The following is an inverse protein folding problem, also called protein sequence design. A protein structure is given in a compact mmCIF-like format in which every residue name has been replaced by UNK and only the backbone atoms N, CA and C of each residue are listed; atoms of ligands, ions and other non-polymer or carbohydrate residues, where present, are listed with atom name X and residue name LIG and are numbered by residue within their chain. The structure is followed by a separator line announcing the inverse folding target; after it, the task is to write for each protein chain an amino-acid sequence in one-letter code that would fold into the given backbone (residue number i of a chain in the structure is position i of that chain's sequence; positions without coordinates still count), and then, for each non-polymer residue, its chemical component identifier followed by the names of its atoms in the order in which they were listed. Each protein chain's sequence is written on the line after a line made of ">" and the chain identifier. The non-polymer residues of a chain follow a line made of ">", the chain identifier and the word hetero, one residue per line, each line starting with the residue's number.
data_IF_184745700396
#
_entry.id   IF_184745700396
#
_cell.length_a   1.000
_cell.length_b   1.000
_cell.length_c   1.000
_cell.angle_alpha   90.00
_cell.angle_beta   90.00
_cell.angle_gamma   90.00
#
_symmetry.space_group_name_H-M   'P 1'
#
loop_
_entity.id
_entity.type
_entity.pdbx_description
1 polymer ?
#
# COMPACT_ATOMS: atom_id res chain seq x y z
N UNK A 1 24.97 26.54 33.80
CA UNK A 1 24.21 25.49 32.35
C UNK A 1 23.83 24.41 32.40
N UNK A 2 22.65 24.20 32.64
CA UNK A 2 21.27 23.16 32.97
C UNK A 2 20.85 23.29 31.63
N UNK A 3 21.78 21.97 30.89
CA UNK A 3 21.34 20.69 30.19
C UNK A 3 19.54 20.71 30.28
N UNK A 4 18.56 21.15 29.41
CA UNK A 4 17.80 20.56 30.13
C UNK A 4 17.33 19.18 29.21
N UNK A 5 17.47 18.18 29.80
CA UNK A 5 17.03 16.51 28.58
C UNK A 5 15.60 17.16 27.93
N UNK A 6 15.66 17.55 26.72
CA UNK A 6 14.71 17.76 25.97
C UNK A 6 14.78 16.18 25.35
N UNK A 7 13.23 15.73 25.35
CA UNK A 7 12.56 14.42 25.10
C UNK A 7 12.79 14.18 23.88
N UNK A 8 12.96 13.61 22.99
CA UNK A 8 12.83 13.19 21.21
C UNK A 8 11.28 13.82 21.05
N UNK A 9 11.02 14.74 20.39
CA UNK A 9 9.73 14.86 19.77
C UNK A 9 9.29 13.27 19.16
N UNK A 10 8.68 12.24 19.69
CA UNK A 10 7.55 11.32 19.36
C UNK A 10 6.75 10.54 20.78
N UNK A 11 6.10 9.39 19.89
CA UNK A 11 5.09 8.60 20.58
C UNK A 11 5.32 8.20 21.58
N UNK A 12 4.38 7.85 22.90
CA UNK A 12 4.41 7.67 23.99
C UNK A 12 5.11 6.31 24.01
N UNK A 13 4.99 5.32 22.89
CA UNK A 13 5.85 4.35 23.33
C UNK A 13 7.44 4.47 22.93
N UNK A 14 7.47 5.76 22.41
CA UNK A 14 8.92 5.75 22.22
C UNK A 14 9.30 6.80 23.40
N UNK A 15 9.07 7.38 23.73
CA UNK A 15 9.26 7.83 25.43
C UNK A 15 9.50 6.83 26.31
N UNK A 16 8.72 5.75 26.41
CA UNK A 16 8.76 4.55 27.51
C UNK A 16 9.88 3.67 27.37
N UNK A 17 10.52 3.71 25.35
CA UNK A 17 11.70 2.79 25.67
C UNK A 17 12.79 3.78 25.95
N UNK A 18 12.78 4.75 25.78
CA UNK A 18 13.72 5.82 26.19
C UNK A 18 13.90 5.46 27.72
N UNK A 19 12.91 5.75 28.15
CA UNK A 19 12.86 5.47 29.82
C UNK A 19 13.33 4.27 30.12
N UNK A 20 12.85 3.11 30.41
CA UNK A 20 13.70 1.59 29.71
C UNK A 20 14.61 1.62 30.14
N UNK A 21 15.30 2.04 28.68
CA UNK A 21 16.22 2.05 28.28
C UNK A 21 17.20 2.97 29.25
N UNK A 22 17.08 3.92 29.80
CA UNK A 22 17.87 5.37 30.68
C UNK A 22 17.84 4.38 31.92
N UNK A 23 16.77 4.04 32.44
CA UNK A 23 16.15 3.54 34.21
C UNK A 23 17.77 2.79 34.49
N UNK A 24 18.03 1.63 33.17
CA UNK A 24 18.42 0.51 33.31
C UNK A 24 20.18 0.63 32.61
N UNK A 25 20.26 2.26 32.77
CA UNK A 25 21.84 2.30 32.22
C UNK A 25 22.70 2.80 33.29
N UNK A 26 23.82 2.15 33.51
CA UNK A 26 24.88 2.56 34.21
C UNK A 26 25.44 3.81 34.90
N UNK A 27 24.65 4.78 33.73
CA UNK A 27 24.51 6.40 33.89
C UNK A 27 23.55 6.80 34.28
N UNK A 28 23.00 6.30 34.78
CA UNK A 28 21.26 6.88 35.24
C UNK A 28 21.68 7.73 36.42
N UNK A 29 21.05 8.85 36.30
CA UNK A 29 21.29 10.22 37.26
C UNK A 29 20.23 9.82 38.04
N UNK A 30 19.84 10.76 39.29
CA UNK A 30 18.71 10.97 40.19
C UNK A 30 17.68 12.14 39.44
N UNK A 31 18.69 13.04 38.60
CA UNK A 31 17.18 13.64 38.04
C UNK A 31 16.88 13.17 37.06
N UNK A 32 17.44 12.17 36.11
CA UNK A 32 16.79 11.22 35.27
C UNK A 32 15.12 10.19 35.76
N UNK A 33 15.70 10.20 36.96
CA UNK A 33 14.06 9.26 37.81
C UNK A 33 13.09 10.32 38.15
N UNK A 34 13.99 11.06 38.36
CA UNK A 34 12.66 12.74 38.81
C UNK A 34 11.30 13.18 37.40
N UNK A 35 12.58 12.99 36.28
CA UNK A 35 12.02 13.65 34.86
C UNK A 35 11.36 12.26 34.42
N UNK A 36 11.10 10.86 34.83
CA UNK A 36 10.92 10.10 34.39
C UNK A 36 9.30 9.74 35.04
N UNK A 37 9.46 10.00 36.56
CA UNK A 37 8.36 10.19 37.67
C UNK A 37 7.00 11.47 36.82
N UNK A 38 7.83 12.34 36.85
CA UNK A 38 6.57 13.46 36.25
C UNK A 38 6.55 13.10 34.74
N UNK A 39 7.14 12.76 33.93
CA UNK A 39 6.44 12.06 32.58
C UNK A 39 5.11 11.18 32.40
N UNK A 40 5.85 9.94 33.78
CA UNK A 40 4.52 8.87 33.97
C UNK A 40 3.49 9.37 34.40
N UNK A 41 3.84 10.34 35.31
CA UNK A 41 2.02 11.33 35.89
C UNK A 41 1.66 11.78 34.97
N UNK A 42 2.38 12.85 33.71
CA UNK A 42 1.90 13.34 32.57
C UNK A 42 0.40 12.78 32.30
N UNK A 43 0.30 11.43 32.07
CA UNK A 43 -0.83 10.65 31.58
C UNK A 43 -0.80 9.29 31.10
N UNK A 44 -2.31 8.81 31.55
CA UNK A 44 -2.97 6.83 31.40
C UNK A 44 -1.73 6.43 30.56
N UNK A 45 -1.99 7.21 29.07
CA UNK A 45 -0.74 6.45 28.07
C UNK A 45 0.69 6.49 27.89
N UNK A 46 1.05 6.93 29.14
CA UNK A 46 2.26 6.83 29.25
C UNK A 46 2.87 5.91 30.39
N UNK A 47 1.80 5.69 31.09
CA UNK A 47 1.80 4.36 31.86
C UNK A 47 1.37 3.35 31.10
N UNK A 48 0.32 3.29 30.35
CA UNK A 48 0.28 1.89 29.49
C UNK A 48 1.06 1.89 28.71
N UNK A 49 2.28 2.71 28.22
CA UNK A 49 3.09 2.92 27.13
C UNK A 49 4.09 1.69 27.68
N UNK A 50 4.81 2.64 29.21
CA UNK A 50 5.63 1.89 29.87
C UNK A 50 5.46 0.26 30.32
N UNK A 51 4.25 0.21 30.92
CA UNK A 51 3.49 -1.08 31.33
C UNK A 51 4.23 -2.27 29.91
N UNK A 52 3.73 -2.07 28.80
CA UNK A 52 3.90 -2.48 27.97
C UNK A 52 5.10 -2.45 27.19
N UNK A 53 5.95 -1.67 27.46
CA UNK A 53 7.63 -2.05 26.92
C UNK A 53 8.48 -3.06 28.21
N UNK A 54 7.64 -2.62 28.95
CA UNK A 54 8.29 -3.27 30.63
C UNK A 54 7.89 -4.68 30.53
N UNK A 55 6.77 -5.15 30.27
CA UNK A 55 6.77 -6.68 30.24
C UNK A 55 7.02 -7.14 29.12
N UNK A 56 7.71 -6.42 27.86
CA UNK A 56 8.35 -7.43 26.81
C UNK A 56 9.92 -7.62 27.13
N UNK A 57 10.48 -6.41 28.14
CA UNK A 57 11.80 -5.89 28.17
C UNK A 57 12.41 -7.24 29.41
N UNK A 58 11.02 -7.44 30.11
CA UNK A 58 10.95 -8.62 31.49
C UNK A 58 11.10 -10.47 30.94
N UNK A 59 10.30 -10.10 29.84
CA UNK A 59 10.18 -11.66 28.83
C UNK A 59 11.41 -12.12 28.51
N UNK A 60 12.13 -10.72 27.72
CA UNK A 60 13.55 -11.02 27.15
C UNK A 60 14.36 -11.24 28.54
N UNK A 61 14.41 -10.59 29.53
CA UNK A 61 15.81 -11.69 30.68
C UNK A 61 15.22 -12.86 31.03
N UNK A 62 13.77 -13.10 31.18
CA UNK A 62 13.55 -14.76 31.41
C UNK A 62 13.66 -16.11 30.06
N UNK A 63 14.66 -15.64 29.13
CA UNK A 63 15.09 -16.22 28.15
C UNK A 63 16.18 -17.15 28.91
N UNK A 64 16.18 -18.18 29.82
CA UNK A 64 17.47 -18.88 30.16
C UNK A 64 17.68 -19.87 29.20
N UNK A 65 18.85 -19.29 28.23
CA UNK A 65 19.60 -19.99 27.44
C UNK A 65 19.48 -22.19 27.72
N UNK A 66 18.58 -22.48 27.63
CA UNK A 66 18.79 -23.85 27.63
C UNK A 66 20.37 -24.33 27.24
N UNK A 67 20.83 -25.06 27.78
CA UNK A 67 22.47 -25.36 27.72
C UNK A 67 22.56 -26.60 26.62
N UNK A 68 22.46 -26.21 25.46
CA UNK A 68 22.95 -27.67 24.26
C UNK A 68 24.85 -27.79 24.56
N UNK A 69 24.42 -29.21 24.70
CA UNK A 69 25.90 -29.41 25.05
C UNK A 69 27.15 -28.95 24.29
N UNK A 70 26.66 -29.25 22.98
CA UNK A 70 27.79 -28.62 22.33
C UNK A 70 28.04 -26.90 22.03
N UNK A 71 27.44 -26.39 23.10
CA UNK A 71 28.11 -24.48 23.55
C UNK A 71 28.80 -24.89 24.78
N UNK A 72 29.02 -25.85 25.33
CA UNK A 72 30.44 -26.11 26.53
C UNK A 72 31.04 -26.70 25.84
N UNK A 73 31.82 -27.26 24.65
CA UNK A 73 32.79 -27.27 24.02
C UNK A 73 33.49 -26.06 23.53
N UNK A 74 32.25 -25.24 23.04
CA UNK A 74 32.91 -24.05 22.70
C UNK A 74 33.62 -23.36 23.53
N UNK A 75 33.03 -23.40 24.67
CA UNK A 75 33.21 -22.67 25.45
C UNK A 75 34.60 -22.57 26.45
N UNK A 76 34.66 -23.87 26.76
CA UNK A 76 36.17 -24.81 27.06
C UNK A 76 37.59 -24.03 26.05
N UNK A 77 37.08 -24.38 24.71
CA UNK A 77 37.73 -23.59 23.58
C UNK A 77 37.85 -22.19 23.96
N UNK A 78 37.20 -21.41 24.12
CA UNK A 78 37.14 -20.18 24.34
C UNK A 78 37.86 -19.58 25.79
N UNK A 79 38.05 -20.23 26.59
CA UNK A 79 38.87 -20.34 28.01
C UNK A 79 40.55 -20.37 27.58
N UNK A 80 40.87 -21.38 27.09
CA UNK A 80 42.65 -21.78 26.39
C UNK A 80 42.94 -20.76 25.85
N UNK A 81 42.13 -20.34 25.17
CA UNK A 81 42.44 -19.14 24.33
C UNK A 81 42.52 -17.48 25.10
N UNK A 82 42.19 -17.30 25.95
CA UNK A 82 42.23 -16.41 27.12
C UNK A 82 43.55 -16.06 27.78
N UNK A 83 44.39 -17.01 28.10
CA UNK A 83 45.47 -16.84 28.35
C UNK A 83 47.06 -16.21 27.63
N UNK A 84 46.57 -15.95 26.34
CA UNK A 84 47.45 -15.22 25.34
C UNK A 84 47.42 -14.34 24.84
N UNK A 85 46.54 -13.18 25.62
CA UNK A 85 45.87 -11.48 25.17
C UNK A 85 45.80 -11.00 26.58
N UNK A 86 46.97 -10.90 27.25
CA UNK A 86 46.94 -9.93 28.13
C UNK A 86 47.75 -9.00 27.83
N UNK A 87 47.45 -7.88 26.38
CA UNK A 87 47.86 -6.61 26.50
C UNK A 87 47.18 -6.21 25.15
N UNK A 88 46.35 -4.85 25.77
CA UNK A 88 46.26 -4.04 24.46
C UNK A 88 44.84 -4.20 23.88
N UNK A 89 43.68 -2.93 24.42
CA UNK A 89 42.61 -2.69 23.65
C UNK A 89 41.30 -3.31 24.59
N UNK A 90 40.76 -2.55 25.79
CA UNK A 90 39.40 -3.26 25.79
C UNK A 90 38.45 -2.20 25.51
N UNK A 91 38.90 -1.16 25.11
CA UNK A 91 38.07 -0.11 24.07
C UNK A 91 37.46 -0.37 23.07
N UNK A 92 38.08 -1.22 22.42
CA UNK A 92 37.73 -1.86 21.13
C UNK A 92 36.35 -2.64 20.93
N UNK A 93 36.19 -3.77 21.76
CA UNK A 93 35.57 -4.79 22.38
C UNK A 93 34.39 -4.27 22.57
N UNK A 94 34.41 -3.30 23.65
CA UNK A 94 33.32 -2.73 24.09
C UNK A 94 32.30 -1.61 22.97
N UNK A 95 32.33 -1.47 21.73
CA UNK A 95 32.18 -0.91 20.65
C UNK A 95 31.09 -1.57 19.87
N UNK A 96 32.14 -3.25 19.38
CA UNK A 96 31.40 -4.24 18.82
C UNK A 96 30.02 -4.90 19.18
N UNK A 97 30.15 -5.20 20.64
CA UNK A 97 28.69 -5.75 21.12
C UNK A 97 27.87 -4.64 21.04
N UNK A 98 28.24 -3.28 21.55
CA UNK A 98 26.89 -2.27 21.25
C UNK A 98 26.54 -2.20 20.00
N UNK A 99 27.55 -2.21 19.00
CA UNK A 99 27.16 -2.16 17.40
C UNK A 99 26.47 -3.28 17.13
N UNK A 100 26.36 -4.44 17.49
CA UNK A 100 26.16 -5.64 17.11
C UNK A 100 24.51 -5.64 18.34
N UNK A 101 24.37 -5.45 19.08
CA UNK A 101 23.01 -5.39 20.14
C UNK A 101 22.16 -4.00 19.74
N UNK A 102 22.32 -3.53 19.24
CA UNK A 102 21.87 -1.62 18.49
C UNK A 102 21.33 -2.53 16.87
N UNK A 103 22.55 -3.24 16.24
CA UNK A 103 21.55 -3.78 14.98
C UNK A 103 20.45 -5.05 14.99
N UNK A 104 20.94 -6.01 16.44
CA UNK A 104 19.80 -6.92 16.65
C UNK A 104 18.37 -5.84 17.01
N UNK A 105 18.96 -5.06 18.19
CA UNK A 105 17.56 -4.23 18.44
C UNK A 105 16.74 -3.53 17.33
N UNK A 106 17.13 -3.14 15.96
CA UNK A 106 16.82 -2.33 15.27
C UNK A 106 16.24 -2.73 14.29
N UNK A 107 16.42 -4.65 14.39
CA UNK A 107 16.18 -5.66 13.50
C UNK A 107 14.60 -5.72 12.98
N UNK A 108 13.58 -5.35 14.35
CA UNK A 108 12.30 -5.74 13.79
C UNK A 108 11.97 -4.39 13.78
N UNK A 109 12.50 -3.62 13.72
CA UNK A 109 11.84 -2.12 13.79
C UNK A 109 12.12 -1.32 12.31
N UNK A 110 13.36 -1.66 11.48
CA UNK A 110 14.06 -2.20 10.50
C UNK A 110 12.93 -3.12 9.62
N UNK A 111 12.45 -4.09 9.67
CA UNK A 111 11.63 -5.12 9.20
C UNK A 111 10.15 -4.56 8.92
N UNK A 112 9.55 -4.27 10.21
CA UNK A 112 8.11 -3.34 9.96
C UNK A 112 8.64 -2.13 9.08
N UNK A 113 9.46 -1.51 8.62
CA UNK A 113 9.76 -0.45 7.81
C UNK A 113 10.12 -0.77 5.95
N UNK A 114 9.90 -2.39 6.06
CA UNK A 114 10.31 -3.20 5.10
C UNK A 114 9.35 -3.99 4.64
N UNK A 115 7.74 -4.11 5.93
CA UNK A 115 6.72 -4.67 5.59
C UNK A 115 5.78 -4.49 4.55
N UNK A 116 5.72 -4.60 3.66
CA UNK A 116 4.60 -4.13 2.32
C UNK A 116 3.48 -4.96 2.21
N UNK A 117 2.35 -4.56 2.77
CA UNK A 117 1.33 -5.80 2.36
C UNK A 117 0.57 -5.47 0.54
N UNK A 118 0.29 -6.53 0.32
CA UNK A 118 -0.34 -6.79 -1.15
C UNK A 118 -1.64 -7.47 -0.91
N UNK A 119 -2.33 -6.80 -1.53
CA UNK A 119 -3.80 -7.05 -1.63
C UNK A 119 -3.89 -6.84 -2.83
N UNK A 120 -4.76 -8.25 -3.40
CA UNK A 120 -5.02 -8.95 -4.37
C UNK A 120 -6.67 -8.84 -4.78
N UNK A 121 -7.32 -8.82 -5.76
CA UNK A 121 -8.53 -9.79 -6.33
C UNK A 121 -8.47 -10.08 -7.44
N UNK A 122 -9.19 -11.47 -7.67
CA UNK A 122 -8.73 -11.94 -9.05
C UNK A 122 -10.16 -11.54 -9.85
N UNK A 123 -10.10 -12.05 -10.96
CA UNK A 123 -11.62 -11.78 -12.04
C UNK A 123 -12.83 -12.14 -11.42
N UNK A 124 -13.66 -10.86 -11.61
CA UNK A 124 -15.14 -10.99 -10.96
C UNK A 124 -14.95 -11.04 -9.83
N UNK A 125 -13.89 -10.69 -8.84
CA UNK A 125 -14.02 -10.44 -7.56
C UNK A 125 -13.09 -8.53 -7.16
N UNK A 126 -14.31 -8.09 -6.51
CA UNK A 126 -14.11 -6.84 -5.69
C UNK A 126 -13.79 -6.84 -4.02
N UNK A 127 -12.95 -5.97 -3.72
CA UNK A 127 -12.76 -6.00 -2.06
C UNK A 127 -12.92 -4.78 -1.58
N UNK A 128 -12.98 -4.51 -0.98
CA UNK A 128 -12.90 -3.47 0.61
C UNK A 128 -11.89 -3.41 1.32
N UNK A 129 -10.89 -2.46 1.33
CA UNK A 129 -9.81 -2.48 2.55
C UNK A 129 -9.76 -1.14 3.39
N UNK A 130 -9.57 -1.59 4.52
CA UNK A 130 -9.29 -0.24 5.40
C UNK A 130 -7.82 0.36 5.48
N UNK A 131 -6.77 0.99 5.45
CA UNK A 131 -6.10 1.51 5.83
C UNK A 131 -5.58 2.09 7.05
N UNK A 132 -4.64 1.74 7.89
CA UNK A 132 -4.15 2.23 9.05
C UNK A 132 -4.31 4.04 9.57
N UNK A 133 -4.28 4.77 8.15
CA UNK A 133 -4.91 5.80 8.71
C UNK A 133 -6.36 5.91 8.96
N UNK A 134 -7.03 5.37 8.67
CA UNK A 134 -8.51 5.19 8.38
C UNK A 134 -9.51 5.66 6.87
N UNK A 135 -8.30 5.99 6.17
CA UNK A 135 -8.53 5.43 4.69
C UNK A 135 -9.43 3.96 4.02
N UNK A 136 -10.18 4.77 2.71
CA UNK A 136 -11.08 3.24 2.68
C UNK A 136 -10.05 2.92 1.07
N UNK A 137 -9.95 1.82 0.97
CA UNK A 137 -9.85 1.62 -0.84
C UNK A 137 -10.79 0.45 -1.19
N UNK A 138 -11.41 0.54 -2.09
CA UNK A 138 -12.18 -0.40 -2.63
C UNK A 138 -11.70 -0.68 -4.32
N UNK A 139 -10.94 -2.34 -4.38
CA UNK A 139 -10.51 -2.67 -5.09
C UNK A 139 -11.68 -3.92 -6.38
N UNK A 140 -11.62 -3.23 -7.62
CA UNK A 140 -11.69 -3.33 -8.23
C UNK A 140 -12.09 -4.88 -8.45
N UNK A 141 -12.27 -5.63 -9.97
CA UNK A 141 -11.98 -6.87 -10.87
C UNK A 141 -10.31 -6.80 -11.07
N UNK A 142 -9.22 -8.32 -10.83
CA UNK A 142 -8.09 -8.46 -11.45
C UNK A 142 -7.35 -7.14 -10.73
N UNK A 143 -7.02 -6.96 -9.68
CA UNK A 143 -6.40 -5.56 -8.75
C UNK A 143 -5.46 -6.12 -8.33
N UNK A 144 -3.96 -5.82 -8.19
CA UNK A 144 -3.12 -6.04 -7.12
C UNK A 144 -2.71 -4.10 -6.57
N UNK A 145 -3.16 -4.31 -5.47
CA UNK A 145 -2.47 -3.14 -4.85
C UNK A 145 -1.14 -2.96 -3.32
N UNK A 146 -0.28 -2.78 -3.43
CA UNK A 146 1.04 -2.87 -2.64
C UNK A 146 0.56 -1.41 -2.03
N UNK A 147 1.03 -1.75 -0.53
CA UNK A 147 0.91 -1.24 0.32
C UNK A 147 2.21 -0.24 1.20
N UNK A 148 2.35 0.53 0.87
CA UNK A 148 3.46 0.93 1.62
C UNK A 148 3.00 1.83 3.02
N UNK A 149 2.66 1.20 4.19
CA UNK A 149 2.40 2.21 5.26
C UNK A 149 2.92 1.87 6.35
N UNK A 150 3.22 3.28 6.46
CA UNK A 150 4.22 3.74 7.66
C UNK A 150 4.13 4.71 8.11
N UNK A 151 4.64 5.08 9.47
CA UNK A 151 4.29 6.30 9.64
C UNK A 151 5.30 7.70 9.31
N UNK A 152 5.65 7.44 8.66
CA UNK A 152 6.10 8.85 7.53
C UNK A 152 5.69 8.71 6.29
N UNK A 153 5.20 8.03 5.51
CA UNK A 153 4.66 7.57 4.51
C UNK A 153 3.34 7.36 4.24
N UNK A 154 2.41 7.97 4.24
CA UNK A 154 0.73 6.79 3.41
C UNK A 154 1.00 7.16 1.53
N UNK A 155 1.84 5.67 1.52
CA UNK A 155 1.92 5.59 -0.30
C UNK A 155 1.42 4.26 -0.33
N UNK A 156 0.81 4.21 -1.37
CA UNK A 156 0.22 2.98 -2.13
C UNK A 156 0.79 2.44 -3.29
N UNK A 157 1.37 1.74 -3.93
CA UNK A 157 1.12 1.38 -5.57
C UNK A 157 0.37 0.68 -6.39
N UNK A 158 -0.79 1.28 -6.76
CA UNK A 158 -1.67 0.18 -7.74
C UNK A 158 -0.44 -0.56 -9.28
N UNK A 159 -0.40 -1.87 -8.52
CA UNK A 159 0.58 -3.06 -9.96
C UNK A 159 -0.19 -2.96 -11.19
N UNK A 160 -1.20 -3.33 -11.07
CA UNK A 160 -2.48 -3.36 -12.21
C UNK A 160 -3.54 -3.40 -11.77
N UNK A 161 -4.60 -3.15 -12.52
CA UNK A 161 -6.08 -3.07 -12.08
C UNK A 161 -6.70 -1.56 -11.63
N UNK A 162 -7.29 -1.60 -11.06
CA UNK A 162 -8.65 -0.45 -10.77
C UNK A 162 -9.14 0.27 -9.38
N UNK A 163 -8.72 0.64 -8.54
CA UNK A 163 -9.01 0.85 -7.16
C UNK A 163 -9.79 2.55 -7.21
N UNK A 164 -10.65 2.27 -6.65
CA UNK A 164 -11.31 4.05 -5.62
C UNK A 164 -10.79 4.23 -4.30
N UNK A 165 -10.39 5.38 -4.26
CA UNK A 165 -9.52 5.93 -2.76
C UNK A 165 -10.59 6.90 -2.37
N UNK A 166 -11.09 6.88 -0.88
CA UNK A 166 -11.65 7.34 -0.46
C UNK A 166 -11.11 7.55 0.83
N UNK A 167 -10.00 8.88 0.79
CA UNK A 167 -8.86 9.39 1.60
C UNK A 167 -9.49 10.45 2.96
N UNK A 168 -8.89 9.35 4.20
CA UNK A 168 -9.13 10.55 5.31
C UNK A 168 -7.88 12.02 4.80
N UNK A 169 -8.59 13.06 5.23
CA UNK A 169 -8.07 14.45 4.68
C UNK A 169 -7.00 14.61 6.27
N UNK A 170 -5.69 14.77 5.67
CA UNK A 170 -4.68 15.23 6.41
C UNK A 170 -3.35 15.92 5.18
N UNK A 171 -3.47 17.53 5.72
CA UNK A 171 -2.65 18.03 5.36
C UNK A 171 -1.10 17.85 5.61
N UNK A 172 -0.68 17.57 6.55
CA UNK A 172 0.29 17.47 7.12
C UNK A 172 1.23 16.15 6.44
N UNK A 173 0.74 14.95 5.82
CA UNK A 173 1.12 13.70 5.72
C UNK A 173 0.09 13.61 3.95
N UNK A 174 0.68 13.93 3.12
CA UNK A 174 -0.13 13.96 2.05
C UNK A 174 -0.36 12.34 1.23
N UNK A 175 -1.59 12.19 1.36
CA UNK A 175 -1.40 10.36 0.51
C UNK A 175 -0.91 10.00 -0.76
N UNK A 176 -0.26 9.30 -1.39
CA UNK A 176 0.54 8.88 -2.11
C UNK A 176 0.01 7.86 -2.98
N UNK A 177 -0.46 7.89 -4.53
CA UNK A 177 -0.97 6.75 -5.05
C UNK A 177 0.60 6.67 -6.27
N UNK A 178 1.15 5.50 -6.39
CA UNK A 178 2.55 5.55 -7.11
C UNK A 178 1.44 4.03 -8.18
N UNK A 179 1.11 4.89 -9.53
CA UNK A 179 0.77 3.84 -10.92
C UNK A 179 1.83 3.98 -12.09
N UNK A 180 1.84 3.15 -12.57
CA UNK A 180 2.90 2.92 -14.28
C UNK A 180 4.15 3.96 -13.74
N UNK A 181 4.66 4.20 -12.57
CA UNK A 181 5.81 5.25 -12.37
C UNK A 181 5.65 7.01 -12.19
N UNK A 182 4.14 7.11 -12.49
CA UNK A 182 3.39 8.31 -11.86
C UNK A 182 3.02 8.36 -10.69
N UNK A 183 2.71 9.60 -10.14
CA UNK A 183 2.72 9.98 -8.99
C UNK A 183 1.43 11.05 -8.94
N UNK A 184 0.66 9.99 -7.81
CA UNK A 184 -0.68 10.87 -7.66
C UNK A 184 -0.49 11.25 -6.25
N UNK A 185 -1.05 12.58 -5.70
CA UNK A 185 -0.93 12.85 -4.67
C UNK A 185 -2.40 13.57 -4.43
N UNK A 186 -2.70 13.29 -2.77
CA UNK A 186 -4.10 13.65 -2.32
C UNK A 186 -3.78 14.05 -1.34
N UNK A 187 -4.89 14.87 -0.39
CA UNK A 187 -4.91 15.55 0.97
C UNK A 187 -6.27 15.15 1.56
N UNK A 188 -6.85 14.36 1.11
CA UNK A 188 -8.99 14.53 1.61
C UNK A 188 -9.23 14.20 0.29
N UNK A 189 -9.38 13.42 -0.80
CA UNK A 189 -10.46 13.10 -1.44
C UNK A 189 -10.60 12.26 -1.77
N UNK A 190 -11.74 11.98 -2.81
CA UNK A 190 -12.49 10.69 -3.36
C UNK A 190 -12.30 10.57 -4.77
N UNK A 191 -11.20 9.80 -5.43
CA UNK A 191 -10.85 10.00 -6.82
C UNK A 191 -10.61 8.23 -6.74
N UNK A 192 -10.50 8.26 -8.53
CA UNK A 192 -10.31 6.49 -8.99
C UNK A 192 -9.22 6.77 -10.10
N UNK A 193 -8.29 5.17 -10.05
CA UNK A 193 -7.13 5.05 -10.33
C UNK A 193 -7.47 3.87 -11.17
N UNK A 194 -7.42 4.10 -12.79
CA UNK A 194 -7.50 2.54 -13.58
C UNK A 194 -5.87 2.13 -14.11
N UNK A 195 -5.46 1.06 -13.68
CA UNK A 195 -4.06 1.47 -14.64
C UNK A 195 -4.13 0.01 -15.34
N UNK A 196 -3.67 0.12 -16.55
CA UNK A 196 -3.95 -0.73 -17.61
C UNK A 196 -2.67 -0.86 -18.35
N UNK A 197 -2.31 -1.91 -19.31
CA UNK A 197 -0.96 -2.13 -19.44
C UNK A 197 -0.23 -0.70 -19.98
N UNK A 198 -0.93 0.03 -21.01
CA UNK A 198 -0.12 1.23 -21.62
C UNK A 198 -0.58 2.66 -21.05
N UNK A 199 -1.83 2.36 -20.28
CA UNK A 199 -1.91 3.52 -20.02
C UNK A 199 -2.98 3.59 -18.29
N UNK A 200 -2.83 4.84 -17.26
CA UNK A 200 -3.30 5.27 -16.02
C UNK A 200 -4.48 6.03 -16.46
N UNK A 201 -5.45 5.71 -15.94
CA UNK A 201 -6.88 7.02 -16.04
C UNK A 201 -6.77 7.69 -14.60
N UNK A 202 -6.66 8.51 -14.20
CA UNK A 202 -7.01 9.50 -12.73
C UNK A 202 -8.24 10.11 -13.02
N UNK A 203 -9.40 9.75 -12.48
CA UNK A 203 -10.67 10.55 -12.31
C UNK A 203 -11.08 10.87 -10.66
N UNK A 204 -11.48 12.33 -10.63
CA UNK A 204 -11.29 13.16 -9.50
C UNK A 204 -13.43 13.05 -9.21
N UNK A 205 -13.86 12.21 -8.34
CA UNK A 205 -14.58 12.28 -7.61
C UNK A 205 -15.38 13.87 -6.80
N UNK A 206 -14.57 13.65 -5.69
CA UNK A 206 -14.80 14.59 -4.76
C UNK A 206 -13.05 15.27 -4.43
N UNK A 207 -13.08 16.38 -3.96
CA UNK A 207 -11.55 17.31 -3.43
C UNK A 207 -10.50 17.38 -4.88
N UNK A 208 -9.50 17.51 -4.57
CA UNK A 208 -8.27 18.38 -5.56
C UNK A 208 -7.18 17.32 -5.33
N UNK A 209 -7.18 16.50 -6.36
CA UNK A 209 -5.83 15.45 -6.90
C UNK A 209 -4.46 15.94 -7.79
N UNK A 210 -3.44 15.99 -6.92
CA UNK A 210 -2.20 16.33 -7.71
C UNK A 210 -1.78 15.29 -9.09
N UNK A 211 -1.40 14.85 -10.25
CA UNK A 211 -1.38 14.41 -11.10
C UNK A 211 0.54 14.73 -11.67
N UNK A 212 1.42 13.73 -11.05
CA UNK A 212 2.39 13.93 -11.98
C UNK A 212 3.06 12.63 -12.77
N UNK A 213 2.93 12.62 -14.11
CA UNK A 213 3.16 11.41 -14.70
C UNK A 213 3.95 10.69 -15.11
N UNK A 214 5.51 11.72 -14.63
CA UNK A 214 6.61 11.01 -14.44
C UNK A 214 7.62 12.01 -13.52
N UNK A 215 8.62 11.63 -12.80
CA UNK A 215 9.47 12.22 -11.95
C UNK A 215 10.21 13.21 -12.96
N UNK A 216 9.81 14.57 -11.85
CA UNK A 216 10.39 15.76 -13.23
C UNK A 216 9.55 16.18 -14.16
N UNK A 217 8.28 15.70 -14.34
CA UNK A 217 7.13 16.38 -15.11
C UNK A 217 6.19 17.44 -13.96
N UNK A 218 5.43 18.47 -14.74
CA UNK A 218 4.94 19.30 -13.76
C UNK A 218 3.45 18.69 -13.76
N UNK A 219 3.33 18.93 -12.15
CA UNK A 219 1.84 18.27 -12.23
C UNK A 219 0.81 18.91 -12.52
N UNK A 220 -0.15 18.33 -12.34
CA UNK A 220 -1.24 18.55 -12.81
C UNK A 220 -2.38 18.31 -11.82
N UNK A 221 -3.43 19.39 -12.26
CA UNK A 221 -4.22 19.15 -10.74
C UNK A 221 -5.67 19.17 -11.32
N UNK A 222 -6.18 18.20 -10.93
CA UNK A 222 -7.57 17.63 -11.12
C UNK A 222 -8.92 17.96 -9.98
N UNK A 223 -9.85 18.55 -10.22
CA UNK A 223 -10.95 18.83 -9.72
C UNK A 223 -11.72 18.10 -9.61
N UNK A 224 -13.03 17.69 -8.83
CA UNK A 224 -14.11 17.06 -9.20
C UNK A 224 -14.93 16.99 -10.25
N UNK A 225 -15.28 16.05 -10.91
CA UNK A 225 -15.67 15.55 -12.54
C UNK A 225 -14.54 15.47 -13.72
N UNK A 226 -13.89 15.86 -12.99
CA UNK A 226 -12.23 15.87 -14.26
C UNK A 226 -11.72 14.69 -14.20
N UNK A 227 -11.08 13.91 -15.41
CA UNK A 227 -10.20 12.82 -15.38
C UNK A 227 -9.00 13.42 -16.23
N UNK A 228 -7.63 12.91 -15.75
CA UNK A 228 -6.58 12.87 -17.02
C UNK A 228 -6.04 11.16 -16.79
N UNK A 229 -5.38 11.13 -18.11
CA UNK A 229 -5.15 9.98 -18.59
C UNK A 229 -3.29 9.83 -19.20
N UNK A 230 -2.61 9.00 -18.63
CA UNK A 230 -1.31 9.67 -18.61
C UNK A 230 -0.17 7.61 -19.01
N UNK A 231 0.96 7.72 -20.06
CA UNK A 231 1.36 6.20 -20.57
C UNK A 231 2.54 6.26 -19.36
N UNK A 232 3.45 4.97 -19.47
CA UNK A 232 4.35 4.42 -18.71
C UNK A 232 5.70 5.62 -19.45
N UNK A 233 5.33 6.45 -20.47
CA UNK A 233 6.84 7.11 -20.77
C UNK A 233 6.44 8.81 -20.28
N UNK A 234 5.30 8.99 -19.80
CA UNK A 234 4.81 9.91 -18.83
C UNK A 234 4.56 11.38 -20.03
N UNK A 235 3.76 10.55 -21.39
CA UNK A 235 2.91 11.42 -22.17
C UNK A 235 1.84 11.16 -21.15
N UNK A 236 0.87 12.54 -21.42
CA UNK A 236 -0.59 13.11 -20.64
C UNK A 236 -1.78 13.09 -21.72
N UNK A 237 -2.80 13.25 -21.42
CA UNK A 237 -4.21 13.72 -22.26
C UNK A 237 -4.20 14.85 -22.06
N UNK A 238 -5.11 15.63 -22.57
CA UNK A 238 -5.85 16.58 -21.90
C UNK A 238 -6.43 16.07 -21.07
N UNK A 239 -6.95 17.09 -19.99
CA UNK A 239 -8.01 16.87 -18.85
C UNK A 239 -9.28 17.27 -19.58
N UNK A 240 -10.19 16.14 -19.14
CA UNK A 240 -11.79 15.92 -19.86
C UNK A 240 -12.47 16.19 -18.92
N UNK A 241 -13.56 16.13 -18.58
CA UNK A 241 -15.17 15.57 -18.02
C UNK A 241 -15.56 14.21 -18.05
N UNK A 242 -14.76 13.59 -16.65
CA UNK A 242 -15.38 12.78 -16.60
C UNK A 242 -17.22 12.38 -16.36
N UNK A 243 -17.58 11.04 -16.70
CA UNK A 243 -18.80 10.83 -16.17
C UNK A 243 -18.37 9.66 -15.48
N UNK A 244 -18.93 10.18 -13.86
CA UNK A 244 -18.57 10.18 -12.53
C UNK A 244 -19.17 8.48 -12.01
N UNK A 245 -20.87 8.44 -12.60
CA UNK A 245 -21.98 7.52 -12.60
C UNK A 245 -21.11 6.41 -13.90
N UNK A 246 -20.75 6.52 -14.52
CA UNK A 246 -20.16 5.34 -15.47
C UNK A 246 -18.56 5.21 -15.15
N UNK A 247 -18.03 6.09 -14.13
CA UNK A 247 -16.70 5.46 -13.65
C UNK A 247 -16.68 4.76 -12.54
N UNK A 248 -17.96 4.95 -11.60
CA UNK A 248 -18.38 4.24 -10.52
C UNK A 248 -18.65 2.84 -10.23
N UNK A 249 -19.92 2.78 -11.65
CA UNK A 249 -20.48 2.02 -11.55
C UNK A 249 -20.18 0.57 -11.32
N UNK A 250 -19.07 0.13 -11.22
CA UNK A 250 -18.28 -1.43 -11.20
C UNK A 250 -18.05 -1.71 -9.72
N UNK A 251 -18.67 -0.59 -8.75
CA UNK A 251 -18.91 -0.69 -7.44
C UNK A 251 -20.81 -1.30 -7.14
N UNK A 252 -21.52 -1.25 -7.69
CA UNK A 252 -22.82 -1.56 -7.44
C UNK A 252 -22.56 -2.81 -8.69
N UNK A 253 -21.95 -3.38 -9.41
CA UNK A 253 -21.70 -4.41 -10.12
C UNK A 253 -22.03 -4.36 -11.67
N UNK A 254 -21.95 -3.11 -11.88
CA UNK A 254 -22.28 -2.83 -13.21
C UNK A 254 -21.46 -2.03 -13.69
N UNK A 255 -21.39 -2.23 -15.54
CA UNK A 255 -20.86 -1.93 -16.33
C UNK A 255 -21.62 -0.87 -17.02
N UNK A 256 -21.54 0.53 -17.35
CA UNK A 256 -22.07 1.78 -17.95
C UNK A 256 -21.21 1.97 -19.31
N UNK A 257 -21.92 1.54 -20.44
CA UNK A 257 -21.57 2.29 -21.92
C UNK A 257 -22.23 3.39 -22.34
N UNK A 258 -21.40 4.43 -22.61
CA UNK A 258 -22.14 5.65 -23.31
C UNK A 258 -21.58 5.23 -25.06
N UNK A 259 -21.76 5.43 -25.85
CA UNK A 259 -21.95 5.40 -27.38
C UNK A 259 -20.29 4.68 -27.30
N UNK A 260 -19.84 4.07 -26.77
CA UNK A 260 -18.48 2.96 -26.50
C UNK A 260 -18.09 2.31 -27.62
N UNK A 261 -16.91 1.80 -28.52
CA UNK A 261 -16.54 0.92 -29.24
C UNK A 261 -16.98 -0.16 -28.92
N UNK A 262 -17.44 -1.30 -29.63
CA UNK A 262 -17.67 -2.86 -29.45
C UNK A 262 -16.35 -3.33 -28.64
N UNK A 263 -14.95 -3.44 -29.52
CA UNK A 263 -13.48 -3.41 -29.12
C UNK A 263 -13.99 -3.45 -27.26
N UNK A 264 -13.95 -2.04 -26.77
CA UNK A 264 -13.60 -1.55 -25.91
C UNK A 264 -14.56 -1.30 -24.64
N UNK A 265 -15.83 -2.44 -25.66
CA UNK A 265 -16.70 -3.07 -24.38
C UNK A 265 -16.50 -4.55 -24.48
N UNK A 266 -16.48 -4.66 -25.16
CA UNK A 266 -15.60 -6.39 -24.86
C UNK A 266 -14.18 -6.30 -24.05
N UNK A 267 -13.69 -5.57 -24.38
CA UNK A 267 -12.57 -5.61 -22.86
C UNK A 267 -12.75 -5.59 -21.73
N UNK A 268 -13.65 -4.45 -21.32
CA UNK A 268 -13.94 -4.43 -19.93
C UNK A 268 -14.47 -5.44 -19.69
N UNK A 269 -15.39 -6.36 -20.32
CA UNK A 269 -16.64 -6.89 -20.13
C UNK A 269 -15.66 -8.31 -19.85
N UNK A 270 -14.55 -8.66 -20.57
CA UNK A 270 -13.40 -9.58 -20.39
C UNK A 270 -12.69 -9.32 -19.28
N UNK A 271 -12.49 -8.12 -18.50
CA UNK A 271 -11.60 -8.04 -17.32
C UNK A 271 -12.34 -8.82 -16.15
N UNK A 272 -13.58 -9.13 -16.32
CA UNK A 272 -14.63 -9.69 -15.09
C UNK A 272 -14.68 -11.02 -15.26
N UNK A 273 -14.36 -11.47 -16.56
CA UNK A 273 -14.52 -12.90 -16.72
C UNK A 273 -12.95 -13.40 -17.18
N UNK A 274 -12.91 -14.90 -16.79
CA UNK A 274 -11.81 -15.98 -17.40
C UNK A 274 -12.47 -16.27 -18.78
N UNK A 275 -12.66 -15.28 -19.60
CA UNK A 275 -12.83 -15.57 -21.21
C UNK A 275 -12.11 -14.77 -22.21
N UNK A 276 -11.81 -15.63 -23.79
CA UNK A 276 -11.30 -15.13 -24.95
C UNK A 276 -12.53 -14.50 -25.39
N UNK A 277 -12.72 -13.44 -25.51
CA UNK A 277 -14.09 -12.30 -26.81
C UNK A 277 -12.53 -11.95 -27.83
N UNK A 278 -13.34 -12.62 -29.37
CA UNK A 278 -12.64 -12.28 -30.45
C UNK A 278 -13.21 -11.97 -31.52
N UNK A 279 -12.88 -10.42 -31.29
CA UNK A 279 -14.07 -9.88 -32.88
C UNK A 279 -13.15 -10.09 -34.24
N UNK A 280 -14.20 -10.47 -35.31
CA UNK A 280 -13.97 -10.74 -36.67
C UNK A 280 -14.36 -9.60 -37.28
N UNK A 281 -13.56 -8.20 -38.25
CA UNK A 281 -13.56 -8.11 -39.25
C UNK A 281 -13.28 -6.49 -37.95
N UNK A 282 -12.45 -5.70 -38.91
CA UNK A 282 -12.50 -4.04 -37.67
C UNK A 282 -13.71 -3.01 -38.08
N UNK A 283 -14.84 -3.47 -39.05
CA UNK A 283 -15.81 -2.74 -38.94
C UNK A 283 -16.59 -2.85 -37.55
N UNK A 284 -16.80 -4.35 -37.10
CA UNK A 284 -17.68 -4.54 -36.19
C UNK A 284 -16.91 -4.08 -34.78
N UNK A 285 -15.22 -3.62 -34.77
CA UNK A 285 -14.74 -3.15 -33.32
C UNK A 285 -15.33 -1.58 -33.06
N UNK A 286 -15.73 -1.19 -33.95
CA UNK A 286 -16.27 0.17 -34.36
C UNK A 286 -17.63 0.56 -33.66
N UNK A 287 -18.59 -0.46 -33.68
CA UNK A 287 -19.81 -0.58 -34.00
C UNK A 287 -19.87 0.17 -32.27
N UNK A 288 -21.03 1.48 -31.86
CA UNK A 288 -21.71 1.86 -30.71
C UNK A 288 -22.37 1.41 -30.05
N UNK A 289 -21.84 0.72 -28.69
CA UNK A 289 -22.62 -0.07 -27.40
C UNK A 289 -22.90 1.10 -26.61
N UNK A 290 -24.40 1.03 -25.90
CA UNK A 290 -24.91 2.35 -25.19
C UNK A 290 -25.75 0.95 -23.79
N UNK A 291 -25.45 0.74 -23.33
CA UNK A 291 -25.88 0.08 -22.02
C UNK A 291 -25.79 -0.10 -20.43
N UNK A 292 -26.30 -0.47 -19.75
CA UNK A 292 -25.65 -0.76 -18.39
C UNK A 292 -25.85 -2.80 -18.70
N UNK A 293 -24.79 -3.59 -18.04
CA UNK A 293 -24.02 -4.67 -17.77
C UNK A 293 -24.04 -4.90 -16.90
N UNK A 294 -24.64 -6.23 -16.02
CA UNK A 294 -23.70 -6.85 -14.78
C UNK A 294 -22.65 -7.23 -15.40
N UNK A 295 -21.71 -7.32 -14.44
CA UNK A 295 -19.96 -7.21 -14.38
C UNK A 295 -20.20 -9.06 -14.02
N UNK A 296 -20.92 -9.53 -13.27
CA UNK A 296 -21.24 -11.27 -13.25
C UNK A 296 -21.66 -12.14 -14.37
N UNK A 297 -22.31 -11.48 -15.22
CA UNK A 297 -22.97 -12.36 -16.00
C UNK A 297 -23.04 -11.79 -17.78
N UNK A 298 -21.30 -12.91 -17.91
CA UNK A 298 -20.98 -12.21 -19.54
C UNK A 298 -22.25 -12.88 -20.53
N UNK A 299 -23.01 -13.76 -20.32
CA UNK A 299 -23.37 -14.62 -21.63
C UNK A 299 -24.53 -13.51 -21.52
N UNK A 300 -25.26 -12.73 -20.59
CA UNK A 300 -26.05 -12.17 -20.57
C UNK A 300 -25.96 -10.28 -20.97
N UNK A 301 -24.57 -10.06 -21.43
CA UNK A 301 -24.13 -9.02 -21.53
C UNK A 301 -24.05 -9.40 -22.98
N UNK A 302 -23.11 -10.62 -22.94
CA UNK A 302 -23.13 -10.83 -25.06
C UNK A 302 -24.66 -11.45 -25.90
N UNK A 303 -24.83 -11.58 -25.80
CA UNK A 303 -26.58 -11.53 -25.92
C UNK A 303 -27.50 -10.86 -26.63
N UNK A 304 -27.59 -10.03 -25.44
CA UNK A 304 -28.19 -7.94 -25.26
C UNK A 304 -27.45 -7.54 -26.57
N UNK A 305 -25.52 -7.72 -26.44
CA UNK A 305 -25.28 -6.75 -27.11
C UNK A 305 -25.43 -7.30 -28.86
N UNK A 306 -25.42 -8.53 -28.87
CA UNK A 306 -25.86 -9.34 -30.18
C UNK A 306 -26.97 -9.20 -30.30
N UNK A 307 -28.04 -9.24 -30.20
CA UNK A 307 -29.59 -8.88 -30.34
C UNK A 307 -29.22 -7.15 -30.93
N UNK A 308 -28.74 -6.07 -30.19
CA UNK A 308 -28.98 -4.96 -30.26
C UNK A 308 -28.15 -4.24 -31.42
N UNK A 309 -27.07 -5.02 -31.60
CA UNK A 309 -26.35 -4.68 -33.17
C UNK A 309 -26.18 -5.41 -34.62
N UNK A 310 -27.46 -7.03 -34.37
CA UNK A 310 -27.63 -8.01 -35.37
C UNK A 310 -25.96 -8.67 -35.44
N UNK A 311 -25.22 -9.04 -34.77
CA UNK A 311 -24.33 -9.59 -34.82
C UNK A 311 -24.34 -11.35 -34.60
N UNK A 312 -23.50 -12.21 -34.59
CA UNK A 312 -23.50 -13.43 -33.97
C UNK A 312 -22.24 -13.37 -33.34
N UNK A 313 -23.03 -13.99 -31.84
CA UNK A 313 -21.69 -15.02 -30.88
C UNK A 313 -21.77 -15.94 -31.02
N UNK A 314 -20.55 -16.98 -31.14
CA UNK A 314 -20.54 -18.53 -31.34
C UNK A 314 -19.44 -18.55 -29.82
N UNK A 315 -19.79 -19.61 -29.17
CA UNK A 315 -18.39 -20.37 -28.91
C UNK A 315 -17.78 -21.25 -29.75
N UNK A 316 -16.58 -20.98 -29.60
CA UNK A 316 -15.74 -21.96 -30.03
C UNK A 316 -14.43 -22.82 -29.04
N UNK A 317 -14.90 -22.35 -28.08
CA UNK A 317 -13.40 -23.31 -26.98
C UNK A 317 -14.44 -22.75 -25.53
N UNK A 318 -14.15 -23.96 -24.31
CA UNK A 318 -14.73 -23.67 -22.53
C UNK A 318 -14.20 -22.22 -22.70
N UNK A 319 -15.38 -21.07 -22.91
CA UNK A 319 -14.66 -19.49 -22.33
C UNK A 319 -14.28 -18.52 -23.47
N UNK A 320 -14.63 -19.36 -24.59
CA UNK A 320 -13.82 -18.35 -25.94
C UNK A 320 -15.11 -18.57 -26.83
N UNK A 321 -15.41 -17.03 -27.34
CA UNK A 321 -16.59 -16.59 -27.77
C UNK A 321 -15.53 -16.10 -29.12
N UNK A 322 -16.54 -15.95 -30.64
CA UNK A 322 -16.10 -14.98 -31.61
C UNK A 322 -17.41 -14.05 -31.83
N UNK A 323 -17.28 -13.13 -32.16
CA UNK A 323 -18.03 -12.20 -32.27
C UNK A 323 -18.13 -11.53 -34.00
N UNK A 324 -18.83 -12.40 -34.93
CA UNK A 324 -19.31 -11.91 -36.32
C UNK A 324 -20.60 -11.31 -37.17
N UNK A 325 -20.02 -10.94 -38.10
CA UNK A 325 -21.17 -10.56 -38.19
C UNK A 325 -22.48 -11.57 -38.81
N UNK A 326 -23.61 -11.16 -38.75
CA UNK A 326 -24.93 -11.57 -39.50
C UNK A 326 -24.39 -11.88 -41.01
N UNK A 327 -24.06 -13.04 -41.33
CA UNK A 327 -24.19 -13.26 -42.86
C UNK A 327 -25.57 -12.50 -43.53
#
# INVERSE_FOLDING_TARGET
>A
MTETNDLPLGSAHEHAIFWVTRLHSDTCTDQDRQDFEAWLAESDVHQNAYQQVTVFWTGLSQIEPHADPQLSAARTYLRETRQYRRHSSSRKRLTGVLSLALLLGLSPFLWSWLSTDIYRTAKGQSSSIQLSDGSRVDLNTDTELSVQDTWLNRSVKLVHGEALFSVVHNKEKPFTVIAAGGRIQDIGTRFNVYQQADQVSVTVLEGEVSVTSKQGSAAQYLLPGQQISYDPKGQTSAIVQADIDTTTAWQKGQLVFKSQPLNVVLEQLGRYHEASLQIQGTRLQKLKVTGVFPTNNLSLALTTIASALSIKVTPFAANSFVIAPVD
#
